data_IF_768304846015
#
_entry.id   IF_768304846015
#
_cell.length_a   1.000
_cell.length_b   1.000
_cell.length_c   1.000
_cell.angle_alpha   90.00
_cell.angle_beta   90.00
_cell.angle_gamma   90.00
#
_symmetry.space_group_name_H-M   'P 1'
#
loop_
_entity.id
_entity.type
_entity.pdbx_description
1 polymer ?
#
# COMPACT_ATOMS: atom_id res chain seq x y z
N UNK A 1 -14.24 -5.12 4.13
CA UNK A 1 -14.18 -5.21 3.09
C UNK A 1 -15.32 -4.83 2.18
N UNK A 2 -16.20 -4.11 2.76
CA UNK A 2 -16.75 -2.94 2.17
C UNK A 2 -16.37 -1.65 1.55
N UNK A 3 -15.10 -0.50 2.47
CA UNK A 3 -14.66 -0.01 1.52
C UNK A 3 -13.67 -0.53 0.70
N UNK A 4 -13.22 -1.68 0.71
CA UNK A 4 -12.46 -2.62 -0.42
C UNK A 4 -13.06 -2.30 -1.43
N UNK A 5 -14.09 -3.04 -1.77
CA UNK A 5 -15.06 -3.54 -2.97
C UNK A 5 -14.91 -2.16 -3.72
N UNK A 6 -15.03 -0.74 -3.32
CA UNK A 6 -15.33 0.45 -3.30
C UNK A 6 -14.20 0.83 -4.36
N UNK A 7 -12.86 0.29 -4.11
CA UNK A 7 -11.66 0.65 -4.80
C UNK A 7 -11.75 0.13 -6.24
N UNK A 8 -11.22 0.40 -7.01
CA UNK A 8 -10.78 0.55 -8.58
C UNK A 8 -10.00 -1.47 -8.82
N UNK A 9 -9.53 -2.38 -9.27
CA UNK A 9 -8.73 -3.27 -9.25
C UNK A 9 -7.36 -2.50 -9.51
N UNK A 10 -6.69 -3.19 -8.67
CA UNK A 10 -4.89 -3.17 -9.04
C UNK A 10 -4.59 -3.35 -10.19
N UNK A 11 -4.02 -2.28 -11.39
CA UNK A 11 -3.67 -2.58 -12.21
C UNK A 11 -2.33 -3.73 -12.05
N UNK A 12 -1.96 -4.05 -13.43
CA UNK A 12 -0.93 -4.72 -13.43
C UNK A 12 0.25 -4.02 -13.10
N UNK A 13 0.67 -3.45 -13.13
CA UNK A 13 1.78 -2.53 -12.46
C UNK A 13 2.08 -1.80 -11.19
N UNK A 14 0.74 -2.20 -10.44
CA UNK A 14 0.56 -2.52 -9.16
C UNK A 14 1.24 -3.58 -8.59
N UNK A 15 0.36 -4.43 -8.99
CA UNK A 15 0.31 -5.95 -8.73
C UNK A 15 1.61 -6.40 -9.01
N UNK A 16 2.55 -6.07 -10.02
CA UNK A 16 4.12 -6.23 -9.81
C UNK A 16 5.13 -5.78 -9.16
N UNK A 17 4.39 -4.60 -8.53
CA UNK A 17 4.89 -3.90 -7.58
C UNK A 17 4.70 -4.63 -6.33
N UNK A 18 3.80 -4.94 -6.02
CA UNK A 18 3.05 -5.38 -4.21
C UNK A 18 3.54 -6.95 -4.09
N UNK A 19 3.83 -7.60 -5.02
CA UNK A 19 4.51 -8.51 -5.21
C UNK A 19 6.19 -8.86 -4.74
N UNK A 20 6.65 -7.87 -4.40
CA UNK A 20 7.61 -7.05 -4.09
C UNK A 20 7.23 -6.84 -2.61
N UNK A 21 5.92 -6.33 -1.55
CA UNK A 21 6.43 -6.50 -0.69
C UNK A 21 6.16 -7.08 0.58
N UNK A 22 6.57 -6.85 1.65
CA UNK A 22 6.51 -8.12 2.99
C UNK A 22 5.19 -8.06 3.35
N UNK A 23 4.51 -9.16 3.89
CA UNK A 23 3.32 -9.30 4.40
C UNK A 23 2.06 -9.24 3.62
N UNK A 24 2.01 -9.58 1.99
CA UNK A 24 0.91 -8.83 1.50
C UNK A 24 0.14 -9.33 1.72
N UNK A 25 -1.12 -8.81 1.98
CA UNK A 25 -2.43 -10.14 2.16
C UNK A 25 -3.55 -9.40 0.42
N UNK A 26 -4.23 -10.33 0.58
CA UNK A 26 -5.67 -9.97 -0.44
C UNK A 26 -6.24 -8.65 -0.33
N UNK A 27 -5.94 -7.65 0.31
CA UNK A 27 -7.01 -6.38 0.47
C UNK A 27 -5.50 -5.63 0.70
N UNK A 28 -4.27 -6.28 0.36
CA UNK A 28 -2.96 -4.88 0.23
C UNK A 28 -3.00 -4.30 -0.79
N UNK A 29 -3.06 -2.90 -0.95
CA UNK A 29 -3.07 -1.65 -2.28
C UNK A 29 -1.70 -0.84 -2.01
N UNK A 30 -0.92 -0.51 -2.50
CA UNK A 30 -0.33 0.89 -3.32
C UNK A 30 -1.00 1.94 -2.36
N UNK A 31 -0.54 3.19 -1.86
CA UNK A 31 -1.15 3.66 -0.97
C UNK A 31 -0.98 5.18 -2.23
N UNK A 32 -0.26 5.28 -2.82
CA UNK A 32 -0.11 5.83 -3.60
C UNK A 32 -1.57 6.10 -4.86
N UNK A 33 -1.69 4.89 -5.17
CA UNK A 33 -2.87 4.71 -6.01
C UNK A 33 -3.78 4.39 -5.64
N UNK A 34 -4.27 4.88 -4.40
CA UNK A 34 -5.80 4.64 -3.89
C UNK A 34 -5.75 6.14 -3.48
N UNK A 35 -6.97 6.85 -4.42
CA UNK A 35 -7.48 8.31 -4.80
C UNK A 35 -8.49 8.50 -3.43
N UNK A 36 -7.93 9.05 -2.79
CA UNK A 36 -8.98 9.40 -1.46
C UNK A 36 -10.05 10.53 -2.30
N UNK A 37 -11.52 9.66 -2.08
CA UNK A 37 -13.07 10.16 -2.46
C UNK A 37 -14.19 10.21 -1.30
N UNK A 38 -15.05 10.88 -1.52
CA UNK A 38 -16.22 11.33 -0.28
C UNK A 38 -16.95 9.25 0.21
N UNK A 39 -16.77 8.30 -0.82
CA UNK A 39 -17.00 7.30 -0.50
C UNK A 39 -16.18 6.72 0.47
N UNK A 40 -15.33 6.82 0.47
CA UNK A 40 -14.30 6.14 1.25
C UNK A 40 -14.25 6.62 2.58
N UNK A 41 -15.07 7.81 3.39
CA UNK A 41 -14.87 8.30 4.51
C UNK A 41 -15.17 7.20 5.93
N UNK A 42 -14.52 7.38 6.54
CA UNK A 42 -14.45 5.87 7.46
C UNK A 42 -13.13 4.62 7.05
N UNK A 43 -12.74 4.73 6.02
CA UNK A 43 -11.85 3.85 5.43
C UNK A 43 -10.75 3.31 6.75
N UNK A 44 -10.84 2.19 7.13
CA UNK A 44 -9.32 1.96 8.25
C UNK A 44 -8.46 1.28 7.24
N UNK A 45 -7.12 2.12 7.44
CA UNK A 45 -6.10 1.07 6.95
C UNK A 45 -5.01 0.72 7.60
N UNK A 46 -4.70 -0.84 7.34
CA UNK A 46 -3.29 -1.11 8.66
C UNK A 46 -2.13 -1.13 7.51
N UNK A 47 -1.00 -0.61 7.97
CA UNK A 47 0.33 -0.38 8.09
C UNK A 47 1.12 -1.59 8.21
N UNK A 48 1.45 -2.39 7.30
CA UNK A 48 2.21 -3.78 7.16
C UNK A 48 3.52 -3.16 7.92
N UNK A 49 4.09 -4.24 8.50
CA UNK A 49 5.14 -4.09 9.44
C UNK A 49 6.51 -3.69 9.19
N UNK A 50 6.58 -3.69 8.04
CA UNK A 50 8.06 -3.78 7.26
C UNK A 50 7.66 -3.55 5.58
N UNK A 51 8.52 -1.79 5.59
CA UNK A 51 8.26 -1.19 3.80
C UNK A 51 9.45 -1.15 3.58
N UNK A 52 9.71 -1.65 2.17
CA UNK A 52 10.98 -1.49 1.37
C UNK A 52 11.02 -0.54 0.53
N UNK A 53 11.44 0.24 1.29
CA UNK A 53 11.72 1.56 0.42
C UNK A 53 13.16 1.63 -0.42
N UNK A 54 13.17 1.62 -1.70
CA UNK A 54 14.40 2.18 -2.65
C UNK A 54 14.89 3.31 -1.89
N UNK A 55 15.72 3.35 -0.66
CA UNK A 55 16.74 4.28 -0.77
C UNK A 55 17.11 4.84 -1.58
N UNK A 56 16.35 6.30 -1.76
CA UNK A 56 17.00 7.49 -2.74
C UNK A 56 17.41 8.47 -2.43
N UNK A 57 19.36 8.20 -2.25
CA UNK A 57 20.14 9.34 -2.14
C UNK A 57 20.54 9.38 -0.23
N UNK A 58 21.52 8.53 0.13
CA UNK A 58 22.15 8.93 1.59
C UNK A 58 21.33 8.25 3.05
N UNK A 59 20.32 8.10 2.85
CA UNK A 59 19.44 7.21 4.42
C UNK A 59 20.17 6.44 4.78
N UNK A 60 20.70 6.66 6.00
CA UNK A 60 21.07 5.86 7.10
C UNK A 60 20.07 5.56 8.15
N UNK A 61 19.28 4.68 8.47
CA UNK A 61 18.44 4.15 9.15
C UNK A 61 19.42 3.71 10.45
N UNK A 62 18.85 4.71 11.37
CA UNK A 62 19.33 4.04 12.70
C UNK A 62 18.79 2.94 13.57
N UNK A 63 19.67 2.15 13.76
CA UNK A 63 19.21 1.00 14.27
C UNK A 63 18.13 1.02 15.76
N UNK A 64 17.16 0.57 15.74
CA UNK A 64 16.77 0.08 17.15
C UNK A 64 17.72 -0.63 18.18
#
# INVERSE_FOLDING_TARGET
MEHYNKLEEPSDEENDMLDLAFGLTETSRLGCQIIARPELDGIRLAIPAATRNFAVDGYVAKPH
#
